data_IF_110023882639
#
_entry.id   IF_110023882639
#
_cell.length_a   1.000
_cell.length_b   1.000
_cell.length_c   1.000
_cell.angle_alpha   90.00
_cell.angle_beta   90.00
_cell.angle_gamma   90.00
#
_symmetry.space_group_name_H-M   'P 1'
#
loop_
_entity.id
_entity.type
_entity.pdbx_description
1 polymer ?
#
# COMPACT_ATOMS: atom_id res chain seq x y z
N UNK A 1 40.14 3.06 -37.12
CA UNK A 1 40.54 2.52 -35.42
C UNK A 1 40.02 2.48 -34.33
N UNK A 2 39.98 3.85 -34.20
CA UNK A 2 39.57 4.61 -32.75
C UNK A 2 38.08 4.97 -32.74
N UNK A 3 37.25 5.31 -34.14
CA UNK A 3 35.81 5.04 -34.29
C UNK A 3 35.45 3.40 -33.46
N UNK A 4 35.48 2.47 -33.24
CA UNK A 4 35.39 1.56 -33.30
C UNK A 4 35.17 0.96 -31.92
N UNK A 5 36.52 1.95 -31.16
CA UNK A 5 37.26 2.21 -29.51
C UNK A 5 35.87 2.70 -28.72
N UNK A 6 35.85 3.92 -29.64
CA UNK A 6 34.65 5.01 -28.66
C UNK A 6 33.40 4.27 -28.64
N UNK A 7 32.85 3.83 -30.28
CA UNK A 7 31.54 3.01 -30.02
C UNK A 7 31.57 2.27 -28.96
N UNK A 8 32.43 0.95 -28.78
CA UNK A 8 32.28 0.15 -27.95
C UNK A 8 32.32 0.69 -26.27
N UNK A 9 32.92 1.73 -25.45
CA UNK A 9 33.19 2.49 -24.56
C UNK A 9 31.61 2.96 -24.27
N UNK A 10 30.97 3.93 -25.51
CA UNK A 10 30.09 4.17 -25.13
C UNK A 10 28.77 3.56 -24.69
N UNK A 11 28.78 2.39 -25.74
CA UNK A 11 27.72 1.14 -25.27
C UNK A 11 28.04 0.40 -24.48
N UNK A 12 29.15 0.38 -23.51
CA UNK A 12 29.52 -0.16 -22.32
C UNK A 12 28.59 0.71 -21.32
N UNK A 13 29.12 1.86 -21.19
CA UNK A 13 28.46 2.79 -20.13
C UNK A 13 26.89 3.38 -20.53
N UNK A 14 26.43 3.17 -21.29
CA UNK A 14 24.88 2.92 -21.55
C UNK A 14 24.52 1.52 -21.07
N UNK A 15 25.14 0.69 -21.20
CA UNK A 15 24.42 -0.27 -20.67
C UNK A 15 24.40 -0.75 -19.48
N UNK A 16 25.89 -0.33 -18.85
CA UNK A 16 26.37 -0.24 -17.32
C UNK A 16 24.89 1.21 -16.74
N UNK A 17 24.87 1.94 -17.26
CA UNK A 17 23.54 3.03 -16.54
C UNK A 17 22.47 2.66 -17.05
N UNK A 18 21.96 1.56 -17.84
CA UNK A 18 20.28 0.95 -17.71
C UNK A 18 20.42 -0.13 -16.83
N UNK A 19 21.55 -0.87 -16.32
CA UNK A 19 21.71 -1.99 -15.59
C UNK A 19 21.07 -1.40 -13.79
N UNK A 20 22.29 -0.56 -13.73
CA UNK A 20 22.06 0.62 -12.49
C UNK A 20 20.96 1.19 -12.76
N UNK A 21 20.07 2.06 -13.59
CA UNK A 21 19.09 3.09 -13.63
C UNK A 21 18.16 1.60 -13.08
N UNK A 22 17.99 0.75 -13.68
CA UNK A 22 16.78 -0.55 -13.56
C UNK A 22 17.19 -1.37 -12.37
N UNK A 23 18.15 -1.40 -11.61
CA UNK A 23 18.66 -1.56 -10.09
C UNK A 23 17.92 -0.70 -9.18
N UNK A 24 18.43 0.46 -9.16
CA UNK A 24 18.12 1.52 -9.00
C UNK A 24 16.51 1.82 -8.51
N UNK A 25 15.49 1.89 -9.45
CA UNK A 25 14.23 1.60 -9.84
C UNK A 25 13.57 0.62 -9.21
N UNK A 26 13.58 -0.34 -8.82
CA UNK A 26 13.40 -1.53 -8.31
C UNK A 26 13.54 -1.64 -6.85
N UNK A 27 14.88 -1.12 -6.37
CA UNK A 27 14.89 -0.98 -4.99
C UNK A 27 13.90 0.30 -4.71
N UNK A 28 13.95 1.05 -5.36
CA UNK A 28 12.89 2.22 -5.02
C UNK A 28 11.61 2.14 -5.03
N UNK A 29 11.11 1.03 -5.68
CA UNK A 29 9.83 1.21 -5.45
C UNK A 29 9.70 -0.23 -4.40
N UNK A 30 10.12 -0.82 -4.60
CA UNK A 30 10.53 -2.25 -3.51
C UNK A 30 10.61 -1.55 -1.57
N UNK A 31 10.74 -0.48 -1.62
CA UNK A 31 10.99 0.64 -0.26
C UNK A 31 9.49 0.89 -0.13
N UNK A 32 8.81 1.69 -1.30
CA UNK A 32 7.46 2.28 -1.25
C UNK A 32 6.30 1.01 -0.97
N UNK A 33 6.70 -0.24 -1.63
CA UNK A 33 5.66 -1.30 -1.29
C UNK A 33 5.53 -1.55 -0.36
N UNK A 34 6.66 -1.53 0.94
CA UNK A 34 6.99 -2.33 2.04
C UNK A 34 6.16 -1.18 2.93
N UNK A 35 6.14 0.12 2.76
CA UNK A 35 5.60 1.13 3.21
C UNK A 35 3.77 1.13 3.05
N UNK A 36 3.68 0.53 1.79
CA UNK A 36 2.17 0.35 1.27
C UNK A 36 0.99 -0.93 1.88
N UNK A 37 2.08 -2.26 2.76
CA UNK A 37 1.80 -2.95 3.44
C UNK A 37 1.33 -2.95 4.41
N UNK A 38 2.28 -1.80 5.25
CA UNK A 38 1.87 -1.58 6.94
C UNK A 38 1.13 -0.49 6.96
N UNK A 39 0.84 0.03 5.62
CA UNK A 39 -0.95 1.05 5.57
C UNK A 39 -2.11 0.39 4.69
N UNK A 40 -2.00 -0.84 4.84
CA UNK A 40 -3.25 -1.92 4.75
C UNK A 40 -4.30 -0.88 5.55
N UNK A 41 -5.29 -0.34 5.73
CA UNK A 41 -6.77 -0.36 6.24
C UNK A 41 -7.24 -1.33 7.09
N UNK A 42 -6.44 -1.41 8.61
CA UNK A 42 -7.08 -2.42 9.03
C UNK A 42 -8.97 -2.33 9.91
N UNK A 43 -9.24 -3.40 9.88
CA UNK A 43 -10.96 -2.99 10.07
C UNK A 43 -10.93 -3.88 11.54
N UNK A 44 -11.45 -2.79 12.78
CA UNK A 44 -11.49 -3.79 14.28
C UNK A 44 -13.26 -4.11 14.14
N UNK A 45 -13.45 -5.35 14.04
CA UNK A 45 -14.87 -6.11 13.79
C UNK A 45 -14.58 -6.88 15.41
N UNK A 46 -16.22 -6.94 15.75
CA UNK A 46 -16.38 -7.72 16.80
C UNK A 46 -16.83 -8.84 16.66
N UNK A 47 -16.11 -10.09 16.78
CA UNK A 47 -16.55 -11.16 16.29
C UNK A 47 -16.23 -12.48 17.50
N UNK A 48 -17.16 -12.88 18.26
CA UNK A 48 -17.19 -14.02 19.29
C UNK A 48 -17.56 -13.18 20.76
N UNK A 49 -17.82 -11.75 20.99
CA UNK A 49 -17.78 -11.09 21.87
C UNK A 49 -16.68 -10.21 21.92
N UNK A 50 -15.57 -10.75 21.17
CA UNK A 50 -14.00 -10.08 21.05
C UNK A 50 -13.76 -9.01 20.30
N UNK A 51 -13.44 -7.96 20.73
CA UNK A 51 -13.06 -7.19 19.41
C UNK A 51 -11.78 -7.48 18.77
N UNK A 52 -12.06 -7.77 17.58
CA UNK A 52 -10.16 -8.35 16.81
C UNK A 52 -9.98 -7.41 15.59
N UNK A 53 -8.64 -7.32 15.46
CA UNK A 53 -8.49 -6.38 14.74
C UNK A 53 -7.79 -6.91 13.30
N UNK A 54 -8.51 -6.87 12.27
CA UNK A 54 -8.58 -7.81 10.90
C UNK A 54 -7.87 -6.98 9.47
N UNK A 55 -7.36 -7.48 8.53
CA UNK A 55 -7.33 -6.73 7.30
C UNK A 55 -8.71 -6.25 6.79
N UNK A 56 -8.76 -5.03 6.96
CA UNK A 56 -10.03 -4.87 5.97
C UNK A 56 -10.75 -5.28 4.74
N UNK A 57 -9.74 -5.84 3.48
CA UNK A 57 -10.17 -7.01 3.06
C UNK A 57 -10.68 -8.43 3.16
N UNK A 58 -10.41 -9.01 4.50
CA UNK A 58 -11.06 -9.86 4.95
C UNK A 58 -12.60 -9.56 5.62
N UNK A 59 -13.02 -8.02 6.10
CA UNK A 59 -14.39 -8.07 6.42
C UNK A 59 -15.44 -8.51 5.59
N UNK A 60 -16.29 -9.24 5.91
CA UNK A 60 -17.25 -10.03 5.86
C UNK A 60 -18.48 -9.60 6.08
N UNK A 61 -19.94 -9.89 5.12
CA UNK A 61 -21.07 -9.25 5.50
C UNK A 61 -21.70 -10.17 7.27
N UNK A 62 -21.80 -9.17 7.92
CA UNK A 62 -22.58 -9.62 9.14
C UNK A 62 -21.35 -9.37 10.68
N UNK A 63 -20.41 -8.79 10.05
CA UNK A 63 -19.18 -8.15 11.05
C UNK A 63 -20.17 -6.83 11.35
N UNK A 64 -19.57 -6.61 12.64
CA UNK A 64 -20.01 -5.79 13.38
C UNK A 64 -18.47 -4.57 13.18
N UNK A 65 -18.37 -3.45 12.23
CA UNK A 65 -17.38 -3.14 12.15
C UNK A 65 -17.18 -1.82 13.51
N UNK A 66 -16.09 -1.43 14.18
CA UNK A 66 -15.98 -0.59 15.48
C UNK A 66 -14.91 0.43 14.56
N UNK A 67 -15.57 1.72 14.31
CA UNK A 67 -14.86 2.87 13.66
C UNK A 67 -14.52 4.13 14.90
N UNK A 68 -13.82 3.90 15.33
CA UNK A 68 -13.02 5.22 16.06
C UNK A 68 -12.58 6.25 14.91
N UNK A 69 -12.26 7.81 15.64
CA UNK A 69 -11.81 8.71 15.36
C UNK A 69 -10.11 8.91 14.70
N UNK A 70 -10.46 8.83 13.13
CA UNK A 70 -9.37 8.82 12.42
C UNK A 70 -9.21 7.41 11.81
N UNK A 71 -9.97 6.24 11.77
CA UNK A 71 -10.27 5.57 11.48
C UNK A 71 -10.85 5.00 10.21
N UNK A 72 -10.50 4.83 8.90
CA UNK A 72 -11.04 4.72 7.57
C UNK A 72 -12.46 3.71 7.41
N UNK A 73 -13.10 4.09 6.87
CA UNK A 73 -14.05 2.90 6.43
C UNK A 73 -14.31 1.85 5.68
N UNK A 74 -13.67 0.64 6.05
CA UNK A 74 -13.40 -0.66 5.65
C UNK A 74 -14.20 -0.84 4.02
N UNK A 75 -15.69 -0.93 4.35
CA UNK A 75 -16.69 -1.52 3.64
C UNK A 75 -18.05 -0.70 3.46
N UNK A 76 -18.73 -0.55 2.64
CA UNK A 76 -20.02 -0.13 2.93
C UNK A 76 -21.19 -1.05 3.54
N UNK A 77 -21.66 -0.32 4.87
CA UNK A 77 -22.35 -1.23 5.96
C UNK A 77 -23.46 -0.22 6.64
N UNK A 78 -24.59 -0.38 7.18
CA UNK A 78 -25.31 -0.12 8.18
C UNK A 78 -25.26 0.35 9.44
N UNK A 79 -25.19 1.94 10.04
CA UNK A 79 -24.76 2.25 11.11
C UNK A 79 -25.75 1.66 12.41
N UNK A 80 -25.47 1.23 12.84
CA UNK A 80 -25.81 0.38 14.46
C UNK A 80 -26.49 1.63 15.13
N UNK A 81 -25.14 1.87 15.83
CA UNK A 81 -24.84 3.13 16.44
C UNK A 81 -23.87 3.96 16.05
N UNK A 82 -24.19 5.24 16.46
CA UNK A 82 -23.39 6.31 16.73
C UNK A 82 -22.96 7.56 17.46
N UNK A 83 -22.28 8.14 17.62
CA UNK A 83 -22.03 8.97 18.90
C UNK A 83 -21.17 10.49 17.89
N UNK A 84 -22.49 11.38 17.92
CA UNK A 84 -21.33 12.32 16.92
C UNK A 84 -20.75 12.24 15.92
N UNK A 85 -21.00 11.58 15.05
CA UNK A 85 -20.19 10.50 13.55
C UNK A 85 -20.23 12.12 12.80
N UNK A 86 -18.84 12.26 12.48
CA UNK A 86 -18.69 12.83 11.17
C UNK A 86 -17.78 12.26 9.96
N UNK A 87 -18.32 12.32 8.76
CA UNK A 87 -17.47 11.39 7.85
C UNK A 87 -16.69 12.43 6.65
N UNK A 88 -15.54 12.07 5.98
CA UNK A 88 -15.16 13.41 5.18
C UNK A 88 -14.96 12.42 3.87
N UNK A 89 -15.83 12.78 2.69
CA UNK A 89 -16.04 12.10 1.70
C UNK A 89 -15.63 13.11 0.74
N UNK A 90 -14.03 12.39 -0.09
CA UNK A 90 -13.03 13.24 -0.43
C UNK A 90 -13.19 12.75 -2.27
#
# INVERSE_FOLDING_TARGET
>A
MGDVESMIVILAVITMNAILGTVQTVKASASLDSLKQMSAPTAKVLRDGQIVQIPGREVVPGDVVILEAGDSVCADGRLLECASLKCAES
#
